data_IF_264951177933
#
_entry.id   IF_264951177933
#
_cell.length_a   1.000
_cell.length_b   1.000
_cell.length_c   1.000
_cell.angle_alpha   90.00
_cell.angle_beta   90.00
_cell.angle_gamma   90.00
#
_symmetry.space_group_name_H-M   'P 1'
#
loop_
_entity.id
_entity.type
_entity.pdbx_description
1 polymer ?
#
# COMPACT_ATOMS: atom_id res chain seq x y z
N UNK A 1 34.11 -57.40 -8.07
CA UNK A 1 34.68 -56.03 -8.87
C UNK A 1 36.38 -55.69 -7.73
N UNK A 2 37.39 -55.89 -8.12
CA UNK A 2 38.45 -55.36 -7.03
C UNK A 2 38.66 -54.41 -6.33
N UNK A 3 38.96 -54.13 -5.17
CA UNK A 3 39.11 -53.18 -4.19
C UNK A 3 40.01 -52.21 -4.89
N UNK A 4 40.25 -52.01 -6.03
CA UNK A 4 41.10 -50.56 -6.87
C UNK A 4 39.90 -50.83 -7.58
N UNK A 5 39.55 -51.14 -8.44
CA UNK A 5 37.98 -50.67 -9.43
C UNK A 5 37.34 -49.79 -8.75
N UNK A 6 36.99 -50.94 -7.57
CA UNK A 6 35.72 -49.63 -6.82
C UNK A 6 36.46 -48.57 -5.87
N UNK A 7 37.46 -48.36 -5.64
CA UNK A 7 38.14 -46.91 -5.79
C UNK A 7 38.61 -46.09 -6.44
N UNK A 8 38.57 -46.56 -7.45
CA UNK A 8 39.07 -45.37 -8.90
C UNK A 8 37.67 -45.03 -8.99
N UNK A 9 36.29 -45.42 -9.26
CA UNK A 9 34.71 -45.50 -9.18
C UNK A 9 34.46 -44.24 -8.59
N UNK A 10 34.53 -44.61 -6.91
CA UNK A 10 34.63 -43.77 -6.04
C UNK A 10 35.34 -41.97 -6.47
N UNK A 11 36.70 -42.29 -6.99
CA UNK A 11 37.17 -41.05 -7.01
C UNK A 11 36.77 -40.27 -8.36
N UNK A 12 36.31 -41.13 -9.03
CA UNK A 12 35.60 -40.78 -10.72
C UNK A 12 34.43 -40.00 -9.96
N UNK A 13 33.36 -40.33 -8.95
CA UNK A 13 32.31 -39.77 -9.01
C UNK A 13 32.65 -38.49 -7.93
N UNK A 14 33.48 -38.70 -7.25
CA UNK A 14 33.89 -37.53 -6.32
C UNK A 14 34.55 -36.68 -6.98
N UNK A 15 35.15 -36.79 -8.14
CA UNK A 15 35.26 -35.33 -9.01
C UNK A 15 34.34 -34.89 -9.90
N UNK A 16 33.43 -35.84 -10.71
CA UNK A 16 32.02 -35.75 -10.72
C UNK A 16 30.76 -34.18 -9.97
N UNK A 17 31.61 -34.70 -9.03
CA UNK A 17 30.16 -33.97 -7.91
C UNK A 17 31.13 -33.20 -7.70
N UNK A 18 32.32 -32.80 -7.81
CA UNK A 18 32.64 -31.59 -7.52
C UNK A 18 32.96 -30.34 -8.16
N UNK A 19 33.01 -30.62 -9.74
CA UNK A 19 32.52 -30.16 -10.97
C UNK A 19 31.25 -29.66 -10.88
N UNK A 20 30.24 -30.36 -10.59
CA UNK A 20 29.21 -30.26 -10.41
C UNK A 20 28.69 -29.02 -9.29
N UNK A 21 29.02 -29.39 -8.23
CA UNK A 21 29.24 -28.24 -7.33
C UNK A 21 29.84 -26.91 -7.64
N UNK A 22 30.76 -27.11 -8.14
CA UNK A 22 31.82 -25.79 -8.75
C UNK A 22 30.96 -25.05 -9.39
N UNK A 23 29.96 -25.41 -10.87
CA UNK A 23 29.28 -25.25 -11.70
C UNK A 23 27.96 -24.34 -11.21
N UNK A 24 27.59 -24.85 -10.18
CA UNK A 24 26.10 -24.75 -9.50
C UNK A 24 26.84 -23.29 -8.47
N UNK A 25 27.74 -23.26 -8.47
CA UNK A 25 28.56 -21.96 -7.07
C UNK A 25 28.99 -20.71 -8.12
N UNK A 26 29.25 -20.80 -9.56
CA UNK A 26 29.36 -20.25 -10.37
C UNK A 26 28.07 -19.70 -11.03
N UNK A 27 27.10 -20.32 -11.30
CA UNK A 27 25.57 -20.02 -11.77
C UNK A 27 24.90 -18.84 -10.35
N UNK A 28 25.26 -19.76 -9.29
CA UNK A 28 24.35 -18.65 -8.23
C UNK A 28 24.89 -17.64 -7.79
N UNK A 29 26.76 -17.31 -8.18
CA UNK A 29 27.32 -16.03 -8.13
C UNK A 29 26.95 -14.98 -9.33
N UNK A 30 26.56 -15.37 -10.59
CA UNK A 30 25.81 -15.26 -11.70
C UNK A 30 24.75 -14.62 -11.64
N UNK A 31 23.87 -15.30 -10.82
CA UNK A 31 22.71 -14.63 -10.42
C UNK A 31 22.46 -13.83 -9.65
N UNK A 32 23.23 -13.79 -8.61
CA UNK A 32 23.54 -12.87 -7.25
C UNK A 32 24.18 -11.79 -7.65
N UNK A 33 25.07 -11.19 -8.82
CA UNK A 33 25.88 -10.32 -9.49
C UNK A 33 24.63 -9.81 -10.30
N UNK A 34 23.89 -10.67 -10.90
CA UNK A 34 23.00 -9.77 -12.26
C UNK A 34 21.54 -9.15 -11.34
N UNK A 35 21.06 -9.47 -9.99
CA UNK A 35 20.38 -9.88 -9.07
C UNK A 35 20.25 -8.53 -8.60
N UNK A 36 21.81 -7.81 -7.89
CA UNK A 36 22.30 -6.84 -7.51
C UNK A 36 22.21 -5.09 -8.30
N UNK A 37 22.94 -5.44 -9.88
CA UNK A 37 22.42 -4.40 -11.04
C UNK A 37 21.08 -4.08 -10.74
N UNK A 38 20.16 -5.57 -11.08
CA UNK A 38 18.84 -5.07 -10.59
C UNK A 38 18.08 -4.54 -9.96
N UNK A 39 18.92 -4.57 -8.74
CA UNK A 39 18.17 -3.64 -7.24
C UNK A 39 18.86 -2.19 -7.15
N UNK A 40 20.12 -1.87 -7.93
CA UNK A 40 20.73 -0.70 -8.15
C UNK A 40 20.04 0.05 -9.26
N UNK A 41 19.68 -0.53 -9.63
CA UNK A 41 19.20 0.17 -11.40
C UNK A 41 17.65 0.73 -10.95
N UNK A 42 16.73 -0.09 -10.29
CA UNK A 42 15.54 -0.17 -9.37
C UNK A 42 15.86 0.87 -8.26
N UNK A 43 16.96 1.36 -7.82
CA UNK A 43 17.07 2.22 -6.75
C UNK A 43 17.71 3.06 -6.86
N UNK A 44 18.29 3.28 -8.59
CA UNK A 44 18.71 4.45 -9.43
C UNK A 44 17.46 5.38 -9.77
N UNK A 45 16.58 4.27 -10.21
CA UNK A 45 15.27 4.79 -10.80
C UNK A 45 14.34 5.59 -9.60
N UNK A 46 13.99 4.57 -8.68
CA UNK A 46 13.27 5.07 -7.64
C UNK A 46 13.65 6.58 -7.16
N UNK A 47 15.51 6.76 -6.94
CA UNK A 47 15.68 7.75 -6.46
C UNK A 47 15.42 9.20 -7.69
N UNK A 48 15.24 8.77 -8.79
CA UNK A 48 15.29 9.53 -10.32
C UNK A 48 13.86 9.57 -10.13
N UNK A 49 13.14 8.93 -9.78
CA UNK A 49 12.04 9.81 -9.85
C UNK A 49 11.50 10.29 -8.53
N UNK A 50 11.45 9.60 -7.32
CA UNK A 50 11.83 10.64 -6.33
C UNK A 50 12.22 12.02 -6.59
N UNK A 51 13.37 12.33 -7.22
CA UNK A 51 13.88 13.84 -7.59
C UNK A 51 13.44 14.17 -8.38
N UNK A 52 12.49 13.56 -9.29
CA UNK A 52 11.76 14.14 -10.59
C UNK A 52 10.01 14.75 -9.96
N UNK A 53 9.84 13.68 -9.39
CA UNK A 53 8.36 14.11 -8.43
C UNK A 53 8.45 14.43 -6.96
N UNK A 54 9.44 15.02 -6.42
CA UNK A 54 9.49 15.63 -5.00
C UNK A 54 9.19 17.12 -5.29
N UNK A 55 7.91 17.15 -5.06
CA UNK A 55 7.18 18.19 -6.37
C UNK A 55 6.15 18.36 -4.85
N UNK A 56 5.86 17.50 -4.35
CA UNK A 56 4.74 17.94 -3.27
C UNK A 56 4.90 17.53 -1.81
N UNK A 57 6.01 17.26 -1.32
CA UNK A 57 6.55 17.31 -0.07
C UNK A 57 6.82 18.58 0.85
N UNK A 58 7.55 19.66 -0.32
CA UNK A 58 8.31 20.92 0.60
C UNK A 58 7.63 22.10 -0.73
N UNK A 59 6.41 22.15 -1.43
CA UNK A 59 5.59 22.69 -2.16
C UNK A 59 6.57 23.68 -3.17
N UNK A 60 7.81 23.06 -3.48
CA UNK A 60 8.37 23.37 -4.33
C UNK A 60 8.40 23.61 -6.16
N UNK A 61 7.07 23.18 -6.46
CA UNK A 61 6.66 23.15 -7.85
C UNK A 61 6.83 24.76 -8.77
N UNK A 62 5.20 24.90 -7.22
CA UNK A 62 5.14 26.09 -8.18
C UNK A 62 5.65 27.33 -8.02
N UNK A 63 6.73 27.16 -7.22
CA UNK A 63 8.49 28.48 -6.98
C UNK A 63 8.89 28.36 -8.15
N UNK A 64 9.17 27.11 -8.71
CA UNK A 64 10.04 26.79 -10.69
C UNK A 64 8.93 27.21 -11.51
N UNK A 65 7.60 26.61 -11.27
CA UNK A 65 7.12 27.01 -12.52
C UNK A 65 6.98 29.04 -12.88
N UNK A 66 6.35 29.56 -11.77
CA UNK A 66 6.17 30.95 -11.57
C UNK A 66 6.91 31.75 -12.69
N UNK A 67 8.52 31.57 -12.36
CA UNK A 67 9.19 32.81 -12.84
C UNK A 67 9.04 32.34 -15.02
N UNK A 68 8.41 30.98 -14.87
CA UNK A 68 8.78 30.39 -16.84
C UNK A 68 7.68 30.75 -17.58
N UNK A 69 5.94 30.69 -16.43
CA UNK A 69 5.04 31.17 -17.12
C UNK A 69 4.24 31.85 -16.01
N UNK A 70 4.33 33.03 -16.34
CA UNK A 70 3.86 34.16 -15.89
C UNK A 70 2.08 34.62 -16.01
N UNK A 71 1.90 33.93 -16.97
CA UNK A 71 0.07 34.35 -16.83
C UNK A 71 -0.38 33.21 -16.22
N UNK A 72 0.28 32.05 -15.90
CA UNK A 72 -0.04 30.77 -15.30
C UNK A 72 -0.28 31.09 -13.79
N UNK A 73 0.72 31.74 -13.32
CA UNK A 73 0.66 32.87 -11.80
C UNK A 73 -0.91 32.55 -11.37
N UNK A 74 -1.43 33.33 -11.70
CA UNK A 74 -3.03 33.06 -10.87
C UNK A 74 -4.13 32.20 -10.84
N UNK A 75 -3.63 31.27 -11.84
CA UNK A 75 -4.53 29.84 -11.56
C UNK A 75 -3.85 29.41 -10.81
N UNK A 76 -2.25 29.39 -10.82
CA UNK A 76 -1.53 28.17 -9.93
C UNK A 76 -2.05 29.27 -8.40
N UNK A 77 -1.92 30.01 -7.87
CA UNK A 77 -2.29 30.74 -7.01
C UNK A 77 -3.93 30.27 -6.48
N UNK A 78 -4.69 30.22 -7.12
CA UNK A 78 -5.98 30.15 -7.25
C UNK A 78 -6.09 28.40 -6.67
N UNK A 79 -5.43 27.57 -7.42
CA UNK A 79 -5.56 26.03 -7.32
C UNK A 79 -4.74 26.13 -5.89
N UNK A 80 -3.55 26.58 -5.26
CA UNK A 80 -3.07 26.48 -4.23
C UNK A 80 -3.63 26.67 -2.99
N UNK A 81 -4.50 28.18 -2.98
CA UNK A 81 -5.88 28.42 -2.32
C UNK A 81 -6.78 27.44 -2.30
N UNK A 82 -6.90 26.55 -2.90
CA UNK A 82 -8.29 25.67 -3.20
C UNK A 82 -7.95 24.48 -1.75
N UNK A 83 -6.54 24.24 -2.65
CA UNK A 83 -5.48 22.75 -1.51
C UNK A 83 -5.77 22.95 -0.27
N UNK A 84 -4.95 24.66 -0.21
CA UNK A 84 -4.46 24.88 1.73
C UNK A 84 -5.93 25.47 1.94
N UNK A 85 -7.30 25.30 1.46
CA UNK A 85 -8.00 25.69 2.40
C UNK A 85 -8.30 24.61 3.41
N UNK A 86 -8.47 24.85 4.34
CA UNK A 86 -8.66 23.77 5.55
C UNK A 86 -9.72 22.97 5.27
N UNK A 87 -10.21 21.80 4.90
CA UNK A 87 -11.38 21.25 5.10
C UNK A 87 -12.06 20.87 6.57
N UNK A 88 -11.82 21.48 7.66
CA UNK A 88 -12.24 21.92 8.70
C UNK A 88 -13.29 22.60 9.05
N UNK A 89 -13.39 23.28 7.53
CA UNK A 89 -14.93 24.49 7.70
C UNK A 89 -16.27 23.44 7.09
N UNK A 90 -16.28 22.17 7.16
CA UNK A 90 -17.42 21.18 7.27
C UNK A 90 -16.94 19.99 8.08
N UNK A 91 -17.49 19.98 8.97
CA UNK A 91 -17.31 18.87 9.93
C UNK A 91 -18.61 18.25 9.47
N UNK A 92 -18.38 17.88 8.12
CA UNK A 92 -19.78 16.42 8.20
C UNK A 92 -19.76 15.75 9.33
N UNK A 93 -20.51 16.13 10.46
CA UNK A 93 -21.02 14.73 11.29
C UNK A 93 -21.52 13.45 10.60
N UNK A 94 -20.72 12.75 10.54
CA UNK A 94 -21.49 11.16 9.93
C UNK A 94 -21.06 9.99 9.98
N UNK A 95 -22.00 9.12 10.70
CA UNK A 95 -22.20 8.27 11.51
C UNK A 95 -21.74 6.67 10.64
N UNK A 96 -20.85 5.43 11.44
CA UNK A 96 -21.01 4.27 10.77
C UNK A 96 -21.91 3.49 10.94
N UNK A 97 -22.85 3.03 10.28
CA UNK A 97 -23.57 2.03 11.14
C UNK A 97 -23.19 0.62 10.44
N UNK A 98 -23.17 -0.31 11.12
CA UNK A 98 -22.99 -2.03 10.96
C UNK A 98 -24.60 -2.48 11.41
N UNK A 99 -24.93 -3.62 10.28
CA UNK A 99 -26.24 -4.30 10.36
C UNK A 99 -25.26 -5.81 11.13
N UNK A 100 -24.43 -6.21 11.90
CA UNK A 100 -23.87 -7.07 12.81
C UNK A 100 -24.62 -8.13 11.94
N UNK A 101 -25.37 -8.56 11.76
CA UNK A 101 -25.98 -10.47 11.06
C UNK A 101 -25.94 -10.67 9.95
N UNK A 102 -25.82 -8.99 9.24
CA UNK A 102 -25.48 -9.33 7.61
C UNK A 102 -24.05 -9.07 7.42
N UNK A 103 -22.86 -8.48 7.89
CA UNK A 103 -21.83 -9.11 7.87
C UNK A 103 -21.23 -10.77 8.15
N UNK A 104 -20.29 -10.99 6.92
CA UNK A 104 -19.62 -11.89 6.75
C UNK A 104 -17.98 -12.03 7.27
N UNK A 105 -17.60 -10.58 7.86
CA UNK A 105 -16.47 -10.65 8.51
C UNK A 105 -14.57 -10.52 7.19
N UNK A 106 -15.14 -9.89 5.69
CA UNK A 106 -14.84 -10.03 4.80
C UNK A 106 -13.41 -8.97 4.68
N UNK A 107 -13.37 -8.03 5.69
CA UNK A 107 -12.90 -6.62 6.34
C UNK A 107 -12.41 -5.64 5.27
N UNK A 108 -13.47 -5.89 3.93
CA UNK A 108 -12.93 -4.97 2.90
C UNK A 108 -13.30 -3.50 3.26
N UNK A 109 -14.07 -3.07 4.52
CA UNK A 109 -14.76 -1.52 5.03
C UNK A 109 -13.59 -1.46 5.86
N UNK A 110 -12.31 -2.37 6.63
CA UNK A 110 -11.29 -1.64 7.07
C UNK A 110 -10.26 -1.59 6.31
N UNK A 111 -10.02 -2.45 5.28
CA UNK A 111 -8.89 -2.58 4.64
C UNK A 111 -8.87 -1.02 3.62
N UNK A 112 -10.03 -0.45 3.16
CA UNK A 112 -9.92 0.41 2.01
C UNK A 112 -10.74 1.59 2.75
N UNK A 113 -10.58 1.28 4.18
CA UNK A 113 -10.48 3.09 5.08
C UNK A 113 -9.70 4.00 4.47
N UNK A 114 -10.04 5.22 3.62
CA UNK A 114 -8.70 6.12 3.58
C UNK A 114 -7.94 6.75 4.90
N UNK A 115 -9.07 6.86 5.84
CA UNK A 115 -8.79 7.55 7.31
C UNK A 115 -8.95 6.55 7.94
N UNK A 116 -8.93 4.83 8.15
CA UNK A 116 -8.40 3.54 9.03
C UNK A 116 -9.45 4.41 10.02
N UNK A 117 -11.07 5.17 10.03
CA UNK A 117 -11.74 4.80 11.00
C UNK A 117 -12.01 3.60 11.44
N UNK A 118 -12.01 2.43 10.64
CA UNK A 118 -12.03 1.31 11.39
C UNK A 118 -11.42 0.21 11.85
N UNK A 119 -11.83 -0.77 12.61
CA UNK A 119 -10.78 -1.94 13.02
C UNK A 119 -11.68 -3.23 13.11
N UNK A 120 -10.96 -4.51 12.48
CA UNK A 120 -11.67 -5.87 13.48
C UNK A 120 -11.57 -6.03 15.01
N UNK A 121 -13.33 -6.08 15.25
CA UNK A 121 -13.11 -6.27 16.54
C UNK A 121 -13.04 -7.95 17.25
N UNK A 122 -12.52 -8.00 18.07
CA UNK A 122 -12.43 -10.29 18.49
C UNK A 122 -14.40 -10.15 18.92
N UNK A 123 -15.56 -9.47 18.48
CA UNK A 123 -16.87 -9.68 18.69
C UNK A 123 -17.31 -10.85 17.53
N UNK A 124 -17.95 -11.57 17.95
CA UNK A 124 -18.67 -11.92 16.83
C UNK A 124 -20.01 -11.97 16.81
N UNK A 125 -20.75 -12.26 15.63
CA UNK A 125 -22.29 -12.04 15.53
C UNK A 125 -22.79 -13.24 15.59
N UNK A 126 -23.98 -13.58 15.69
CA UNK A 126 -25.01 -14.44 15.41
C UNK A 126 -24.29 -16.21 15.13
N UNK A 127 -23.22 -15.73 13.53
CA UNK A 127 -23.08 -16.67 12.54
C UNK A 127 -21.60 -17.21 12.47
N UNK A 128 -20.79 -16.21 13.87
CA UNK A 128 -19.52 -16.70 14.37
C UNK A 128 -18.00 -15.62 13.14
N UNK A 129 -18.75 -14.91 12.56
CA UNK A 129 -18.14 -14.15 12.01
C UNK A 129 -17.90 -12.84 12.79
N UNK A 130 -16.51 -12.26 13.10
CA UNK A 130 -15.84 -11.58 13.43
C UNK A 130 -16.20 -10.29 12.93
N UNK A 131 -16.80 -8.88 13.19
CA UNK A 131 -17.50 -7.35 12.93
C UNK A 131 -16.42 -6.85 12.96
N UNK A 132 -16.78 -5.87 12.09
CA UNK A 132 -15.34 -4.34 12.11
C UNK A 132 -16.32 -3.63 13.39
N UNK A 133 -15.75 -2.94 13.97
CA UNK A 133 -15.91 -1.25 15.07
C UNK A 133 -15.46 -0.01 14.67
N UNK A 134 -16.10 0.77 14.74
CA UNK A 134 -15.28 2.13 14.56
C UNK A 134 -14.64 2.73 15.56
N UNK A 135 -13.37 3.03 15.10
CA UNK A 135 -12.20 3.18 16.11
C UNK A 135 -11.92 4.81 16.48
N UNK A 136 -12.12 5.52 15.38
CA UNK A 136 -12.13 6.99 15.26
C UNK A 136 -13.20 7.73 14.26
N UNK A 137 -14.38 7.74 14.79
CA UNK A 137 -15.59 8.24 14.18
C UNK A 137 -14.94 9.79 13.62
N UNK A 138 -14.68 10.50 14.08
CA UNK A 138 -14.39 12.10 14.12
C UNK A 138 -13.13 12.44 12.85
N UNK A 139 -12.65 11.21 12.32
CA UNK A 139 -11.64 10.97 11.40
C UNK A 139 -12.40 10.74 9.92
N UNK A 140 -14.17 10.33 10.10
CA UNK A 140 -14.79 9.88 8.91
C UNK A 140 -15.37 11.24 8.24
N UNK A 141 -14.74 11.10 6.77
CA UNK A 141 -15.09 12.27 5.91
C UNK A 141 -16.21 11.32 5.05
N UNK A 142 -16.94 11.01 5.46
CA UNK A 142 -18.29 10.58 4.51
C UNK A 142 -17.96 9.70 3.24
N UNK A 143 -17.23 9.24 2.71
CA UNK A 143 -16.79 9.11 1.57
C UNK A 143 -17.45 7.15 1.07
N UNK A 144 -18.10 7.12 2.02
CA UNK A 144 -19.27 5.85 1.50
C UNK A 144 -18.25 4.85 0.97
N UNK A 145 -17.09 4.74 0.86
CA UNK A 145 -16.34 3.65 0.37
C UNK A 145 -16.42 2.66 0.92
N UNK A 146 -16.80 2.39 2.51
CA UNK A 146 -17.20 1.36 2.64
C UNK A 146 -18.55 0.50 2.67
N UNK A 147 -19.37 1.27 2.03
CA UNK A 147 -20.52 0.78 1.93
C UNK A 147 -20.71 0.80 0.25
N UNK A 148 -20.04 0.93 -0.70
CA UNK A 148 -19.60 0.63 -1.89
C UNK A 148 -18.91 -0.80 -2.43
N UNK A 149 -17.94 -0.85 -1.40
CA UNK A 149 -16.89 -1.59 -1.28
C UNK A 149 -17.79 -3.42 -0.18
N UNK A 150 -18.94 -3.35 0.44
CA UNK A 150 -19.69 -4.31 1.12
C UNK A 150 -20.45 -5.20 0.10
N UNK A 151 -20.03 -6.37 -0.08
CA UNK A 151 -20.69 -7.38 -1.03
C UNK A 151 -22.14 -7.90 -0.36
N UNK A 152 -22.17 -7.54 0.97
CA UNK A 152 -23.04 -7.63 1.72
C UNK A 152 -23.92 -6.93 1.85
N UNK A 153 -23.64 -5.29 1.52
CA UNK A 153 -24.29 -4.32 2.22
C UNK A 153 -24.30 -3.95 3.58
N UNK A 154 -23.77 -4.29 4.51
CA UNK A 154 -24.06 -4.46 5.96
C UNK A 154 -23.68 -3.69 6.78
N UNK A 155 -22.82 -2.38 5.90
CA UNK A 155 -22.48 -1.16 6.26
C UNK A 155 -22.79 0.08 5.82
N UNK A 156 -23.28 1.13 6.30
CA UNK A 156 -23.75 2.40 5.70
C UNK A 156 -23.39 3.19 6.51
N UNK A 157 -22.83 4.64 5.86
CA UNK A 157 -23.04 6.19 6.80
C UNK A 157 -24.09 6.74 6.60
N UNK A 158 -24.34 7.89 7.76
CA UNK A 158 -25.52 8.37 7.77
C UNK A 158 -24.97 10.06 7.88
N UNK A 159 -24.91 11.09 7.19
CA UNK A 159 -25.04 12.46 7.27
C UNK A 159 -26.14 12.78 8.48
N UNK A 160 -25.56 13.26 9.56
CA UNK A 160 -26.20 13.94 10.79
C UNK A 160 -26.27 14.95 10.60
N UNK A 161 -27.53 15.69 10.23
CA UNK A 161 -28.30 17.16 10.08
C UNK A 161 -27.57 17.19 11.38
N UNK A 162 -27.28 18.91 11.76
CA UNK A 162 -27.24 19.56 12.59
C UNK A 162 -28.86 20.22 12.64
N UNK A 163 -29.56 19.81 13.28
CA UNK A 163 -30.57 20.68 13.64
C UNK A 163 -30.27 21.91 14.61
N UNK A 164 -30.57 22.79 13.70
CA UNK A 164 -30.28 24.17 13.37
C UNK A 164 -29.55 25.52 13.16
N UNK A 165 -29.33 25.57 11.58
CA UNK A 165 -29.56 27.04 11.64
C UNK A 165 -30.29 27.41 10.62
#
# INVERSE_FOLDING_TARGET
>A
MSGEALAHEIRREHERLAALVQRLREDVTALWSSWASARDDRRTLLNHLRRHFAVEEDGGFIEDVRPRWPHATPHVEMLRAEHERPRAARRLRSRVFLLTERCKGCRFCVEFCPRQVLAMSDRFNSKGYHIPVVIAEERCTDCKMCELLCPEFAIYVVRLQEEGR
#
